data_IF_827291339745
#
_entry.id   IF_827291339745
#
_cell.length_a   1.000
_cell.length_b   1.000
_cell.length_c   1.000
_cell.angle_alpha   90.00
_cell.angle_beta   90.00
_cell.angle_gamma   90.00
#
_symmetry.space_group_name_H-M   'P 1'
#
loop_
_entity.id
_entity.type
_entity.pdbx_description
1 polymer ?
#
# COMPACT_ATOMS: atom_id res chain seq x y z
N UNK A 1 17.59 -7.67 -1.38
CA UNK A 1 18.08 -8.79 -2.14
C UNK A 1 17.90 -8.10 -3.57
N UNK A 2 16.83 -7.26 -4.32
CA UNK A 2 16.88 -6.46 -5.62
C UNK A 2 17.85 -5.17 -5.58
N UNK A 3 18.18 -4.65 -4.48
CA UNK A 3 18.26 -3.32 -4.16
C UNK A 3 20.12 -3.61 -3.73
N UNK A 4 20.42 -4.22 -3.23
CA UNK A 4 21.57 -4.62 -2.52
C UNK A 4 23.13 -4.54 -3.62
N UNK A 5 23.67 -2.98 -3.01
CA UNK A 5 25.31 -3.02 -3.86
C UNK A 5 25.60 -4.60 -4.39
N UNK A 6 26.00 -5.36 -3.98
CA UNK A 6 26.47 -6.78 -4.09
C UNK A 6 25.90 -7.11 -5.74
N UNK A 7 24.38 -6.99 -5.85
CA UNK A 7 23.92 -7.55 -6.85
C UNK A 7 24.49 -6.28 -8.54
N UNK A 8 24.14 -4.91 -8.26
CA UNK A 8 24.49 -4.09 -8.47
C UNK A 8 25.84 -4.40 -9.29
N UNK A 9 27.07 -4.90 -8.55
CA UNK A 9 28.37 -5.16 -8.93
C UNK A 9 28.28 -5.94 -9.84
N UNK A 10 27.88 -7.64 -9.29
CA UNK A 10 27.29 -8.25 -10.50
C UNK A 10 27.01 -8.25 -11.66
N UNK A 11 25.97 -7.60 -12.30
CA UNK A 11 25.41 -7.22 -13.26
C UNK A 11 26.57 -5.87 -13.95
N UNK A 12 27.09 -5.10 -13.58
CA UNK A 12 28.24 -4.68 -13.79
C UNK A 12 29.30 -5.48 -14.79
N UNK A 13 29.75 -6.21 -13.98
CA UNK A 13 30.38 -7.35 -14.48
C UNK A 13 30.10 -8.31 -15.55
N UNK A 14 28.99 -8.64 -15.62
CA UNK A 14 28.16 -9.23 -16.76
C UNK A 14 28.13 -8.78 -17.79
N UNK A 15 27.88 -7.35 -17.88
CA UNK A 15 27.53 -6.49 -19.03
C UNK A 15 28.89 -6.10 -19.56
N UNK A 16 30.46 -6.09 -18.76
CA UNK A 16 31.65 -6.01 -19.01
C UNK A 16 32.16 -6.83 -19.98
N UNK A 17 31.29 -8.31 -19.51
CA UNK A 17 32.09 -9.85 -20.42
C UNK A 17 31.03 -9.82 -21.60
N UNK A 18 30.10 -9.37 -21.34
CA UNK A 18 28.93 -9.16 -22.94
C UNK A 18 29.65 -8.35 -24.01
N UNK A 19 30.22 -7.46 -23.46
CA UNK A 19 30.85 -5.75 -24.08
C UNK A 19 32.20 -6.28 -25.25
N UNK A 20 32.72 -7.63 -24.18
CA UNK A 20 34.28 -8.05 -24.38
C UNK A 20 33.59 -9.59 -25.14
N UNK A 21 32.36 -9.66 -25.15
CA UNK A 21 31.89 -11.05 -26.50
C UNK A 21 32.45 -12.76 -25.69
N UNK A 22 32.68 -12.40 -24.28
CA UNK A 22 33.05 -13.51 -22.93
C UNK A 22 31.61 -14.47 -22.93
N UNK A 23 30.41 -13.60 -22.97
CA UNK A 23 29.00 -13.86 -22.30
C UNK A 23 28.83 -13.32 -23.32
N UNK A 24 27.45 -14.54 -24.16
CA UNK A 24 26.44 -14.12 -25.05
C UNK A 24 25.27 -13.24 -24.23
N UNK A 25 24.83 -11.96 -24.70
CA UNK A 25 23.28 -11.73 -23.59
C UNK A 25 22.02 -12.98 -23.94
N UNK A 26 22.05 -13.64 -24.59
CA UNK A 26 21.24 -14.59 -24.43
C UNK A 26 21.34 -15.35 -23.43
N UNK A 27 22.40 -15.92 -23.11
CA UNK A 27 22.57 -16.72 -21.56
C UNK A 27 22.73 -16.33 -20.32
N UNK A 28 23.18 -14.86 -20.62
CA UNK A 28 22.89 -13.90 -19.23
C UNK A 28 20.87 -13.65 -18.97
N UNK A 29 20.27 -13.42 -19.90
CA UNK A 29 18.81 -13.42 -20.04
C UNK A 29 18.47 -14.33 -19.70
N UNK A 30 18.66 -15.88 -19.96
CA UNK A 30 18.47 -17.01 -19.27
C UNK A 30 18.47 -17.42 -17.99
N UNK A 31 19.64 -17.01 -17.43
CA UNK A 31 19.82 -17.23 -16.11
C UNK A 31 18.63 -16.20 -15.40
N UNK A 32 18.79 -14.77 -16.08
CA UNK A 32 18.29 -14.11 -14.86
C UNK A 32 16.46 -14.90 -15.46
N UNK A 33 16.07 -15.23 -16.25
CA UNK A 33 14.29 -15.66 -16.06
C UNK A 33 14.15 -16.60 -15.13
N UNK A 34 15.60 -17.38 -15.13
CA UNK A 34 15.33 -19.08 -14.25
C UNK A 34 15.62 -18.42 -13.19
N UNK A 35 15.90 -17.08 -12.20
CA UNK A 35 16.44 -16.82 -11.05
C UNK A 35 15.01 -16.37 -10.43
N UNK A 36 14.31 -15.32 -11.24
CA UNK A 36 12.89 -14.91 -11.35
C UNK A 36 12.06 -15.84 -10.73
N UNK A 37 11.72 -16.89 -12.05
CA UNK A 37 10.90 -17.81 -11.96
C UNK A 37 11.31 -18.64 -10.42
N UNK A 38 12.33 -18.46 -10.26
CA UNK A 38 12.50 -19.14 -8.68
C UNK A 38 11.62 -18.59 -7.40
N UNK A 39 12.16 -16.98 -7.29
CA UNK A 39 11.21 -16.01 -6.26
C UNK A 39 9.87 -15.70 -6.63
N UNK A 40 9.54 -16.47 -8.35
CA UNK A 40 7.89 -16.14 -7.98
C UNK A 40 7.69 -17.43 -7.62
N UNK A 41 7.90 -18.15 -7.99
CA UNK A 41 7.70 -20.06 -7.26
C UNK A 41 7.81 -19.64 -6.01
N UNK A 42 8.87 -19.51 -5.09
CA UNK A 42 8.60 -19.20 -3.25
C UNK A 42 7.50 -18.05 -3.09
N UNK A 43 7.62 -17.20 -3.68
CA UNK A 43 6.15 -16.34 -3.46
C UNK A 43 5.11 -17.11 -3.40
N UNK A 44 4.46 -17.62 -5.26
CA UNK A 44 3.26 -18.10 -4.60
C UNK A 44 3.08 -19.49 -3.48
N UNK A 45 3.81 -20.27 -3.14
CA UNK A 45 4.00 -21.08 -2.11
C UNK A 45 3.42 -20.15 -0.49
N UNK A 46 4.03 -19.09 -0.66
CA UNK A 46 3.91 -17.96 0.41
C UNK A 46 2.31 -17.77 0.30
N UNK A 47 1.59 -18.32 1.90
CA UNK A 47 0.26 -17.97 2.07
C UNK A 47 0.35 -16.91 2.79
N UNK A 48 0.48 -15.62 2.03
CA UNK A 48 0.30 -14.47 2.77
C UNK A 48 -1.18 -14.30 3.41
N UNK A 49 -1.07 -14.29 5.05
CA UNK A 49 -2.04 -13.70 5.90
C UNK A 49 -2.29 -12.17 6.25
N UNK A 50 -2.81 -11.69 5.13
CA UNK A 50 -3.08 -10.40 5.08
C UNK A 50 -4.35 -9.90 6.28
N UNK A 51 -4.04 -9.87 7.01
CA UNK A 51 -5.46 -9.24 7.79
C UNK A 51 -5.66 -7.77 7.68
N UNK A 52 -6.06 -7.07 7.44
CA UNK A 52 -6.75 -5.61 7.61
C UNK A 52 -6.98 -5.37 8.45
N UNK A 53 -6.54 -4.24 8.71
CA UNK A 53 -6.85 -3.50 10.29
C UNK A 53 -8.16 -3.35 10.18
N UNK A 54 -8.79 -3.15 11.34
CA UNK A 54 -10.35 -2.79 11.55
C UNK A 54 -10.37 -1.23 11.49
N UNK A 55 -11.37 -0.98 10.37
CA UNK A 55 -11.59 0.24 9.89
C UNK A 55 -12.62 1.14 10.35
N UNK A 56 -13.27 1.84 11.04
CA UNK A 56 -14.07 2.53 11.22
C UNK A 56 -15.18 3.40 10.15
N UNK A 57 -16.83 2.40 9.89
CA UNK A 57 -17.37 2.39 9.35
C UNK A 57 -18.34 4.03 9.29
N UNK A 58 -17.87 4.14 7.78
CA UNK A 58 -18.70 5.23 7.54
C UNK A 58 -19.90 6.23 7.73
N UNK A 59 -20.10 6.78 8.53
CA UNK A 59 -21.33 7.96 9.18
C UNK A 59 -22.27 7.99 7.83
N UNK A 60 -22.14 8.43 7.08
CA UNK A 60 -23.04 8.59 5.73
C UNK A 60 -23.59 7.19 5.08
N UNK A 61 -22.77 6.33 4.90
CA UNK A 61 -23.24 5.56 3.59
C UNK A 61 -22.77 3.97 4.07
N UNK A 62 -22.03 3.66 5.15
CA UNK A 62 -21.86 2.69 5.51
C UNK A 62 -20.89 1.47 5.56
N UNK A 63 -20.16 2.27 4.36
CA UNK A 63 -19.06 1.89 3.29
C UNK A 63 -17.20 1.71 4.34
N UNK A 64 -16.38 1.37 4.03
CA UNK A 64 -15.40 0.99 4.40
C UNK A 64 -14.59 2.57 4.70
N UNK A 65 -13.52 2.86 5.18
CA UNK A 65 -12.61 4.20 5.70
C UNK A 65 -11.83 3.66 5.65
N UNK A 66 -11.00 4.76 4.55
CA UNK A 66 -9.09 4.94 4.96
C UNK A 66 -8.83 6.34 5.55
N UNK A 67 -7.25 5.56 6.17
CA UNK A 67 -6.60 6.69 6.97
C UNK A 67 -6.22 7.72 6.53
N UNK A 68 -6.06 8.86 6.38
CA UNK A 68 -5.22 9.88 5.79
C UNK A 68 -4.89 11.13 6.73
N UNK A 69 -3.70 11.74 6.47
CA UNK A 69 -2.73 12.67 6.97
C UNK A 69 -3.42 14.19 6.30
N UNK A 70 -3.95 14.74 7.46
CA UNK A 70 -4.50 16.13 7.04
C UNK A 70 -3.41 17.27 7.42
N UNK A 71 -3.60 18.51 7.22
CA UNK A 71 -3.19 20.01 8.11
C UNK A 71 -3.34 19.47 9.75
N UNK A 72 -4.51 19.12 10.22
CA UNK A 72 -4.45 19.09 11.81
C UNK A 72 -3.78 17.70 12.08
N UNK A 73 -3.50 16.67 11.78
CA UNK A 73 -3.15 15.38 12.17
C UNK A 73 -4.16 14.32 10.93
N UNK A 74 -4.24 12.98 11.80
CA UNK A 74 -4.81 12.01 11.30
C UNK A 74 -6.03 11.87 10.72
N UNK A 75 -7.12 11.74 9.75
CA UNK A 75 -8.66 11.27 10.26
C UNK A 75 -9.33 10.41 8.61
N UNK A 76 -9.72 9.92 9.54
CA UNK A 76 -10.54 8.78 8.48
C UNK A 76 -11.47 9.34 7.62
N UNK A 77 -11.07 9.20 5.93
CA UNK A 77 -12.33 9.28 5.05
C UNK A 77 -12.95 8.34 4.28
N UNK A 78 -14.13 8.36 3.97
CA UNK A 78 -14.55 7.48 3.26
C UNK A 78 -14.18 6.74 2.09
N UNK A 79 -13.90 5.72 1.36
CA UNK A 79 -13.34 5.13 0.21
C UNK A 79 -13.77 5.24 -1.02
N UNK A 80 -15.42 6.02 -0.84
CA UNK A 80 -16.16 6.26 -1.76
C UNK A 80 -16.35 7.76 -2.28
N UNK A 81 -15.05 8.72 -2.11
CA UNK A 81 -14.99 9.90 -2.10
C UNK A 81 -14.58 10.10 -3.52
N UNK A 82 -15.05 11.03 -4.03
CA UNK A 82 -15.66 12.19 -4.03
C UNK A 82 -17.30 11.87 -3.48
N UNK A 83 -18.00 10.87 -4.19
CA UNK A 83 -19.43 10.71 -4.09
C UNK A 83 -20.19 10.74 -2.94
N UNK A 84 -19.19 10.35 -1.66
CA UNK A 84 -19.60 10.50 -0.45
C UNK A 84 -18.37 11.01 0.51
N UNK A 85 -18.85 12.38 0.91
CA UNK A 85 -17.94 13.26 1.68
C UNK A 85 -17.68 13.00 3.39
N UNK A 86 -17.91 11.58 4.01
CA UNK A 86 -17.93 11.08 5.21
C UNK A 86 -16.50 11.21 5.74
N UNK A 87 -16.30 11.91 7.05
CA UNK A 87 -14.97 11.58 7.63
C UNK A 87 -15.60 12.01 8.99
N UNK A 88 -14.77 11.17 9.73
CA UNK A 88 -14.22 11.00 11.10
C UNK A 88 -12.72 11.14 11.64
N UNK A 89 -12.92 12.48 12.17
CA UNK A 89 -11.45 12.97 13.28
C UNK A 89 -10.88 11.94 14.23
N UNK A 90 -9.70 11.84 14.40
CA UNK A 90 -9.14 10.98 15.08
C UNK A 90 -8.93 11.91 16.99
N UNK A 91 -9.82 12.25 17.38
CA UNK A 91 -9.40 12.79 18.46
C UNK A 91 -9.31 12.11 19.61
N UNK A 92 -8.52 11.68 20.06
CA UNK A 92 -8.12 11.33 21.46
C UNK A 92 -9.39 11.80 22.77
N UNK A 93 -9.85 10.86 22.94
CA UNK A 93 -10.78 10.68 23.82
C UNK A 93 -10.53 11.61 25.54
N UNK A 94 -11.01 12.68 24.93
CA UNK A 94 -11.57 13.49 26.39
C UNK A 94 -12.77 13.87 26.23
N UNK A 95 -14.13 13.81 26.98
CA UNK A 95 -15.31 13.73 26.94
C UNK A 95 -15.55 15.65 26.49
N UNK A 96 -16.56 15.51 25.68
CA UNK A 96 -17.56 16.47 24.58
C UNK A 96 -18.54 16.24 24.47
N UNK A 97 -19.71 16.71 24.87
CA UNK A 97 -21.30 16.31 24.77
C UNK A 97 -21.84 16.30 23.53
N UNK A 98 -22.95 15.29 23.66
CA UNK A 98 -23.86 15.51 22.78
C UNK A 98 -24.69 16.56 22.62
N UNK A 99 -24.60 16.76 21.68
CA UNK A 99 -25.00 18.31 20.43
C UNK A 99 -25.94 17.40 20.20
N UNK A 100 -27.73 17.47 20.63
CA UNK A 100 -28.73 17.48 20.11
C UNK A 100 -29.37 18.86 19.31
N UNK A 101 -29.48 18.49 18.03
CA UNK A 101 -30.17 19.07 16.89
C UNK A 101 -31.76 19.43 17.38
N UNK A 102 -31.94 20.61 17.72
CA UNK A 102 -33.91 20.87 18.38
C UNK A 102 -34.05 21.29 16.75
N UNK A 103 -35.05 20.27 16.34
CA UNK A 103 -36.35 21.04 15.59
C UNK A 103 -37.21 21.84 16.19
N UNK A 104 -36.90 22.98 15.82
CA UNK A 104 -38.34 23.53 15.71
C UNK A 104 -39.60 23.77 15.02
N UNK A 105 -40.58 23.26 15.63
CA UNK A 105 -41.72 23.03 14.82
C UNK A 105 -42.57 24.02 15.33
N UNK A 106 -42.62 25.36 14.20
CA UNK A 106 -43.95 26.45 14.54
C UNK A 106 -45.10 26.02 14.01
N UNK A 107 -46.11 26.09 15.59
CA UNK A 107 -47.43 25.99 15.50
C UNK A 107 -47.38 27.73 15.02
#
# INVERSE_FOLDING_TARGET
MLTSPGTTALWEQALDDIAQGKLSLASFMEKQKQWLNHLVSGARRQQLQITAPVTPVCPLCQGRMRKLKGKNGEFWSCQRYPECKGVISEQKTSHSKRGGRKIKKRG
#
